data_IF_378558610704
#
_entry.id   IF_378558610704
#
_cell.length_a   1.000
_cell.length_b   1.000
_cell.length_c   1.000
_cell.angle_alpha   90.00
_cell.angle_beta   90.00
_cell.angle_gamma   90.00
#
_symmetry.space_group_name_H-M   'P 1'
#
loop_
_entity.id
_entity.type
_entity.pdbx_description
1 polymer ?
#
# COMPACT_ATOMS: atom_id res chain seq x y z
N UNK A 1 4.28 -7.74 -15.41
CA UNK A 1 4.54 -8.33 -14.09
C UNK A 1 3.59 -8.86 -13.37
N UNK A 2 4.15 -10.22 -13.15
CA UNK A 2 2.83 -10.42 -12.24
C UNK A 2 3.31 -10.88 -10.86
N UNK A 3 2.83 -10.46 -9.57
CA UNK A 3 3.13 -11.00 -7.88
C UNK A 3 2.25 -11.32 -7.28
N UNK A 4 2.10 -12.74 -7.42
CA UNK A 4 1.67 -13.53 -7.17
C UNK A 4 0.03 -13.79 -6.18
N UNK A 5 1.01 -13.11 -4.98
CA UNK A 5 -0.07 -12.52 -3.57
C UNK A 5 -1.35 -11.22 -4.11
N UNK A 6 -0.84 -10.92 -5.73
CA UNK A 6 -1.81 -9.59 -5.72
C UNK A 6 -2.64 -10.01 -7.10
N UNK A 7 -4.06 -9.65 -7.01
CA UNK A 7 -4.61 -9.35 -8.26
C UNK A 7 -4.31 -7.70 -9.29
N UNK A 8 -3.84 -7.39 -9.84
CA UNK A 8 -3.69 -6.34 -10.80
C UNK A 8 -4.30 -6.23 -11.97
N UNK A 9 -4.90 -5.22 -12.44
CA UNK A 9 -6.03 -5.31 -13.63
C UNK A 9 -6.44 -3.26 -13.70
N UNK A 10 -6.81 -2.95 -14.86
CA UNK A 10 -7.46 -1.84 -14.87
C UNK A 10 -8.83 -1.97 -14.73
N UNK A 11 -9.29 -0.99 -13.68
CA UNK A 11 -10.65 -1.04 -13.34
C UNK A 11 -11.69 -0.37 -14.39
N UNK A 12 -12.45 -0.62 -15.17
CA UNK A 12 -13.84 -0.50 -16.02
C UNK A 12 -14.26 0.62 -16.51
N UNK A 13 -14.91 1.25 -14.99
CA UNK A 13 -15.07 2.23 -14.59
C UNK A 13 -14.72 3.68 -14.37
N UNK A 14 -13.64 3.57 -13.82
CA UNK A 14 -12.53 4.79 -13.92
C UNK A 14 -10.82 4.71 -14.64
N UNK A 15 -10.89 3.64 -15.21
CA UNK A 15 -9.60 3.22 -16.08
C UNK A 15 -8.60 3.16 -15.10
N UNK A 16 -8.75 3.10 -13.87
CA UNK A 16 -7.41 2.99 -13.16
C UNK A 16 -6.84 1.75 -13.14
N UNK A 17 -5.33 2.09 -12.91
CA UNK A 17 -4.60 0.41 -12.35
C UNK A 17 -4.64 -0.09 -10.52
N UNK A 18 -5.69 -1.03 -10.79
CA UNK A 18 -5.68 -1.51 -9.48
C UNK A 18 -4.69 -2.69 -9.04
N UNK A 19 -4.37 -2.30 -7.61
CA UNK A 19 -3.58 -3.87 -7.25
C UNK A 19 -4.61 -4.22 -5.66
N UNK A 20 -4.60 -5.26 -5.51
CA UNK A 20 -5.68 -5.79 -4.31
C UNK A 20 -5.08 -7.19 -4.14
N UNK A 21 -5.46 -7.10 -2.85
CA UNK A 21 -4.71 -8.11 -1.54
C UNK A 21 -6.33 -9.04 -1.35
N UNK A 22 -6.93 -9.58 -1.65
CA UNK A 22 -8.39 -10.29 -1.18
C UNK A 22 -7.60 -11.56 -0.24
N UNK A 23 -7.36 -11.48 1.41
CA UNK A 23 -8.03 -12.19 1.86
C UNK A 23 -9.30 -12.93 2.45
N UNK A 24 -10.34 -12.80 1.46
CA UNK A 24 -11.68 -12.84 2.04
C UNK A 24 -12.21 -13.99 1.76
N UNK A 25 -12.91 -14.83 2.30
CA UNK A 25 -13.71 -15.86 2.25
C UNK A 25 -15.00 -16.15 2.12
N UNK A 26 -15.58 -16.86 0.94
CA UNK A 26 -16.92 -17.10 0.06
C UNK A 26 -17.96 -16.58 1.43
N UNK A 27 -17.93 -16.84 2.41
CA UNK A 27 -18.52 -16.09 3.61
C UNK A 27 -18.43 -14.45 3.87
N UNK A 28 -17.82 -14.01 3.35
CA UNK A 28 -17.58 -12.46 3.41
C UNK A 28 -17.71 -12.09 1.69
N UNK A 29 -18.85 -12.72 1.02
CA UNK A 29 -18.63 -11.78 -0.12
C UNK A 29 -20.01 -11.54 0.13
N UNK A 30 -21.14 -11.24 0.91
CA UNK A 30 -22.26 -10.63 1.43
C UNK A 30 -21.51 -9.33 1.70
N UNK A 31 -20.75 -8.84 2.96
CA UNK A 31 -20.05 -8.22 3.50
C UNK A 31 -19.54 -7.22 2.96
N UNK A 32 -18.62 -8.38 1.56
CA UNK A 32 -18.02 -6.91 0.57
C UNK A 32 -18.72 -6.54 -0.46
N UNK A 33 -20.09 -7.40 -0.70
CA UNK A 33 -21.07 -6.73 -1.53
C UNK A 33 -21.86 -5.47 -1.32
N UNK A 34 -22.16 -5.36 0.18
CA UNK A 34 -22.54 -3.87 0.98
C UNK A 34 -21.71 -3.10 1.26
N UNK A 35 -20.33 -3.01 1.11
CA UNK A 35 -19.44 -1.79 0.80
C UNK A 35 -19.48 -1.05 -0.39
N UNK A 36 -20.15 -2.26 -1.36
CA UNK A 36 -20.19 -1.43 -2.60
C UNK A 36 -21.41 -1.21 -2.86
N UNK A 37 -22.47 -0.91 -1.89
CA UNK A 37 -23.92 -0.92 -2.29
C UNK A 37 -24.16 0.86 -2.12
N UNK A 38 -23.28 1.42 -1.80
CA UNK A 38 -23.46 3.14 -1.09
C UNK A 38 -24.19 3.99 -0.09
N UNK A 39 -24.19 2.40 1.24
CA UNK A 39 -24.34 2.56 2.18
C UNK A 39 -23.12 2.25 3.30
N UNK A 40 -22.06 2.82 3.05
CA UNK A 40 -20.85 2.92 4.35
C UNK A 40 -20.64 2.93 5.66
N UNK A 41 -22.04 3.06 6.15
CA UNK A 41 -22.43 3.00 7.59
C UNK A 41 -22.24 1.69 8.28
N UNK A 42 -21.63 0.39 7.68
CA UNK A 42 -21.15 -0.69 7.87
C UNK A 42 -22.02 -1.76 7.95
N UNK A 43 -22.04 -2.86 7.15
CA UNK A 43 -21.71 -3.95 7.76
C UNK A 43 -21.69 -4.12 9.06
N UNK A 44 -22.37 -4.67 10.43
CA UNK A 44 -21.73 -4.98 11.58
C UNK A 44 -20.97 -5.79 11.57
N UNK A 45 -19.99 -5.47 12.57
CA UNK A 45 -18.53 -6.06 12.48
C UNK A 45 -17.35 -5.83 11.92
N UNK A 46 -17.60 -4.95 10.94
CA UNK A 46 -16.55 -4.24 9.39
C UNK A 46 -16.65 -3.02 9.17
N UNK A 47 -15.61 -2.53 8.88
CA UNK A 47 -14.84 -1.12 8.64
C UNK A 47 -13.99 -1.00 7.32
N UNK A 48 -14.61 0.23 6.84
CA UNK A 48 -13.65 0.66 6.30
C UNK A 48 -12.23 1.45 6.73
N UNK A 49 -11.28 0.98 7.17
CA UNK A 49 -10.39 1.35 7.73
C UNK A 49 -9.68 3.29 7.17
N UNK A 50 -9.30 2.92 6.00
CA UNK A 50 -8.72 3.58 5.14
C UNK A 50 -9.72 3.87 4.30
N UNK A 51 -10.16 5.80 4.07
CA UNK A 51 -10.35 6.11 2.73
C UNK A 51 -9.88 7.45 3.04
N UNK A 52 -8.65 7.18 2.34
CA UNK A 52 -7.56 8.39 1.64
C UNK A 52 -8.55 9.02 0.62
N UNK A 53 -8.85 10.40 0.58
CA UNK A 53 -9.07 11.41 -0.34
C UNK A 53 -8.82 12.85 -0.10
N UNK A 54 -7.70 12.69 0.52
CA UNK A 54 -7.11 13.90 0.87
C UNK A 54 -6.42 14.94 -0.68
N UNK A 55 -6.32 16.44 -0.31
CA UNK A 55 -6.36 17.49 -1.82
C UNK A 55 -5.08 17.27 -2.43
N UNK A 56 -4.54 16.77 -1.96
CA UNK A 56 -3.01 15.92 -3.18
C UNK A 56 -3.17 14.81 -3.46
N UNK A 57 -3.69 13.94 -2.78
CA UNK A 57 -4.45 12.44 -4.17
C UNK A 57 -5.57 12.62 -4.71
N UNK A 58 -6.34 13.39 -4.52
CA UNK A 58 -8.03 13.82 -5.17
C UNK A 58 -8.15 13.37 -6.42
N UNK A 59 -8.63 12.29 -6.66
CA UNK A 59 -9.10 12.41 -8.27
C UNK A 59 -7.43 11.32 -8.94
N UNK A 60 -6.60 11.13 -8.40
CA UNK A 60 -4.98 10.14 -8.65
C UNK A 60 -5.00 8.94 -7.82
N UNK A 61 -5.92 8.71 -6.46
CA UNK A 61 -5.39 7.28 -6.12
C UNK A 61 -6.87 7.00 -5.31
N UNK A 62 -7.11 5.81 -5.07
CA UNK A 62 -7.44 5.41 -3.90
C UNK A 62 -7.31 3.94 -3.28
N UNK A 63 -6.95 4.40 -1.97
CA UNK A 63 -6.83 3.66 -0.65
C UNK A 63 -7.90 2.72 -0.38
N UNK A 64 -8.43 1.50 -0.08
CA UNK A 64 -9.83 1.00 0.45
C UNK A 64 -9.01 -0.34 1.22
N UNK A 65 -8.62 -0.02 2.61
CA UNK A 65 -8.91 -1.32 3.67
C UNK A 65 -9.98 -2.08 4.37
N UNK A 66 -10.49 -3.18 3.92
CA UNK A 66 -11.76 -3.28 4.73
C UNK A 66 -11.00 -4.71 5.69
N UNK A 67 -11.97 -4.54 6.97
CA UNK A 67 -11.20 -5.39 8.20
C UNK A 67 -12.62 -5.82 8.80
N UNK A 68 -12.65 -6.73 9.47
CA UNK A 68 -13.48 -7.14 10.70
C UNK A 68 -12.65 -6.36 11.76
N UNK A 69 -13.77 -6.11 12.26
CA UNK A 69 -13.23 -5.53 13.67
C UNK A 69 -14.89 -6.26 15.09
N UNK A 70 -13.92 -6.43 16.13
CA UNK A 70 -14.54 -6.38 17.43
C UNK A 70 -14.67 -5.19 18.27
N UNK A 71 -15.84 -5.22 19.14
CA UNK A 71 -15.90 -3.71 19.90
C UNK A 71 -16.92 -3.11 19.60
N UNK A 72 -17.63 -1.69 19.78
CA UNK A 72 -18.59 -0.83 19.41
C UNK A 72 -17.63 0.54 19.27
N UNK A 73 -17.87 1.46 18.70
CA UNK A 73 -17.55 3.21 18.57
C UNK A 73 -16.05 3.02 18.69
N UNK A 74 -15.50 3.71 19.67
CA UNK A 74 -14.40 4.23 19.42
C UNK A 74 -13.42 3.29 19.95
N UNK A 75 -13.65 1.80 20.81
CA UNK A 75 -12.77 0.83 21.14
C UNK A 75 -12.42 0.06 20.24
N UNK A 76 -12.55 0.09 18.77
CA UNK A 76 -13.10 -0.94 17.81
C UNK A 76 -11.40 -1.75 17.48
N UNK A 77 -11.18 -2.63 17.50
CA UNK A 77 -9.74 -3.29 17.51
C UNK A 77 -10.46 -4.25 16.17
N UNK A 78 -9.31 -3.77 15.34
CA UNK A 78 -9.23 -5.06 14.42
C UNK A 78 -8.97 -6.38 14.31
N UNK A 79 -9.37 -7.36 13.93
CA UNK A 79 -9.56 -8.86 13.69
C UNK A 79 -8.97 -9.64 12.94
N UNK A 80 -9.70 -9.14 11.87
CA UNK A 80 -8.98 -9.74 10.22
C UNK A 80 -9.24 -8.38 9.43
N UNK A 81 -7.89 -9.13 8.04
CA UNK A 81 -8.00 -8.33 7.34
C UNK A 81 -8.40 -8.78 6.23
N UNK A 82 -9.82 -8.02 5.69
CA UNK A 82 -10.53 -8.49 4.59
C UNK A 82 -9.77 -8.18 3.39
N UNK A 83 -9.47 -7.07 3.01
CA UNK A 83 -9.22 -6.84 1.60
C UNK A 83 -8.15 -5.23 1.61
N UNK A 84 -7.31 -5.37 0.87
CA UNK A 84 -6.47 -4.07 0.53
C UNK A 84 -6.49 -3.60 -0.87
N UNK A 85 -6.82 -2.58 -1.29
CA UNK A 85 -7.49 -2.09 -2.28
C UNK A 85 -6.60 -0.96 -2.75
N UNK A 86 -5.33 -0.80 -3.73
CA UNK A 86 -4.87 0.34 -4.08
C UNK A 86 -4.65 0.58 -5.44
N UNK A 87 -5.64 1.65 -5.56
CA UNK A 87 -6.01 2.15 -7.08
C UNK A 87 -5.39 3.72 -7.48
N UNK A 88 -4.85 3.32 -8.37
CA UNK A 88 -4.30 4.36 -8.97
C UNK A 88 -4.59 4.83 -10.51
N UNK A 89 -4.34 6.22 -10.55
CA UNK A 89 -4.69 6.80 -12.47
C UNK A 89 -3.54 6.17 -13.11
N UNK A 90 -4.26 6.39 -14.51
CA UNK A 90 -2.79 5.80 -15.39
C UNK A 90 -1.45 6.70 -15.19
N UNK A 91 -0.48 5.92 -15.44
CA UNK A 91 0.52 6.30 -15.37
C UNK A 91 0.72 7.16 -17.31
N UNK A 92 0.99 8.30 -17.09
CA UNK A 92 1.01 9.02 -18.49
C UNK A 92 2.57 9.54 -19.44
N UNK A 93 3.24 7.82 -19.53
CA UNK A 93 4.73 8.28 -19.59
C UNK A 93 4.57 7.59 -21.08
N UNK A 94 3.61 7.51 -21.71
CA UNK A 94 3.66 7.29 -23.51
C UNK A 94 2.60 8.39 -24.15
N UNK A 95 3.23 8.73 -24.80
CA UNK A 95 2.85 9.85 -25.88
C UNK A 95 2.86 9.55 -26.95
N UNK A 96 1.67 9.07 -28.24
CA UNK A 96 1.95 8.65 -29.70
C UNK A 96 3.33 7.38 -29.68
N UNK A 97 3.05 6.80 -28.81
CA UNK A 97 3.86 5.55 -28.81
C UNK A 97 5.36 5.59 -28.61
N UNK A 98 5.72 7.04 -28.24
CA UNK A 98 7.39 7.63 -27.76
C UNK A 98 6.75 7.92 -26.01
N UNK A 99 7.88 7.58 -25.66
CA UNK A 99 8.27 7.99 -24.01
C UNK A 99 8.21 9.83 -23.51
N UNK A 100 7.60 10.03 -23.06
CA UNK A 100 7.28 11.31 -22.06
C UNK A 100 9.01 11.44 -21.53
N UNK A 101 9.64 10.56 -20.76
CA UNK A 101 10.63 10.29 -19.98
C UNK A 101 11.16 9.18 -20.18
N UNK A 102 12.26 9.15 -20.98
CA UNK A 102 12.95 7.34 -21.03
C UNK A 102 13.98 7.46 -19.97
N UNK A 103 14.58 8.19 -19.05
CA UNK A 103 15.56 8.30 -18.53
C UNK A 103 15.23 9.32 -16.96
N UNK A 104 16.18 9.15 -16.17
CA UNK A 104 16.37 9.93 -15.03
C UNK A 104 15.33 9.38 -13.41
N UNK A 105 15.89 10.11 -12.57
CA UNK A 105 15.51 9.85 -11.32
C UNK A 105 14.68 10.73 -10.92
N UNK A 106 13.30 9.72 -10.01
CA UNK A 106 12.36 10.41 -9.53
C UNK A 106 12.08 10.30 -8.00
N UNK A 107 11.32 10.57 -7.33
CA UNK A 107 11.34 10.66 -5.77
C UNK A 107 9.89 11.09 -5.61
N UNK A 108 9.39 9.80 -4.23
CA UNK A 108 8.17 9.93 -3.80
C UNK A 108 8.16 10.06 -2.08
N UNK A 109 7.46 10.69 -1.51
CA UNK A 109 7.45 10.65 -0.13
C UNK A 109 5.94 10.54 0.11
N UNK A 110 5.97 9.75 1.35
CA UNK A 110 4.09 9.82 2.11
C UNK A 110 4.09 9.18 2.94
N UNK A 111 2.72 7.99 2.61
CA UNK A 111 2.41 7.68 4.13
C UNK A 111 2.30 5.86 4.25
N UNK A 112 2.39 5.63 5.30
CA UNK A 112 2.53 3.74 5.21
C UNK A 112 1.49 3.52 6.49
N UNK A 113 1.07 2.11 6.25
CA UNK A 113 -0.58 1.77 7.25
C UNK A 113 -0.63 0.33 7.05
N UNK A 114 -0.06 -0.47 8.09
CA UNK A 114 -0.11 -2.12 8.35
C UNK A 114 -0.78 -2.49 9.90
N UNK A 115 -1.11 -3.78 9.27
CA UNK A 115 -1.97 -4.22 10.18
C UNK A 115 -0.92 -5.82 10.05
N UNK A 116 -0.57 -6.06 11.75
CA UNK A 116 0.35 -7.24 11.62
C UNK A 116 -0.29 -8.00 13.21
N UNK A 117 0.54 -9.76 13.10
CA UNK A 117 -0.65 -10.16 13.73
C UNK A 117 0.82 -11.05 14.41
N UNK A 118 1.26 -11.13 16.04
CA UNK A 118 2.75 -12.00 16.08
C UNK A 118 2.00 -13.17 16.70
N UNK A 119 2.18 -14.25 16.68
CA UNK A 119 1.80 -15.67 17.35
C UNK A 119 0.14 -15.34 17.26
N UNK A 120 -0.63 -15.38 16.39
CA UNK A 120 -2.11 -15.37 16.42
C UNK A 120 -2.60 -14.14 17.80
N UNK A 121 -1.87 -13.54 18.21
CA UNK A 121 -2.65 -12.39 18.86
C UNK A 121 -2.99 -11.45 18.16
N UNK A 122 -3.85 -10.36 18.69
CA UNK A 122 -4.53 -9.50 18.15
C UNK A 122 -4.06 -8.60 17.47
N UNK A 123 -4.48 -8.77 16.43
CA UNK A 123 -3.87 -7.50 15.20
C UNK A 123 -3.40 -6.14 15.62
N UNK A 124 -2.29 -5.81 15.70
CA UNK A 124 -1.46 -4.28 16.13
C UNK A 124 -1.99 -3.66 14.34
N UNK A 125 -2.26 -2.20 14.72
CA UNK A 125 -2.40 -1.56 13.96
C UNK A 125 -1.09 -0.52 13.89
N UNK A 126 -0.63 -0.27 12.60
CA UNK A 126 0.80 0.66 12.54
C UNK A 126 0.46 1.81 11.28
N UNK A 127 0.75 2.97 11.56
CA UNK A 127 0.61 3.78 10.75
C UNK A 127 2.34 5.24 10.83
N UNK A 128 2.26 5.44 9.65
CA UNK A 128 3.19 6.95 9.87
C UNK A 128 2.69 7.52 8.35
N UNK A 129 2.19 8.96 8.78
CA UNK A 129 2.39 9.94 7.57
C UNK A 129 3.38 9.96 6.61
N UNK A 130 4.85 9.92 7.46
CA UNK A 130 5.60 9.94 6.87
C UNK A 130 6.34 8.79 6.10
N UNK A 131 5.46 7.46 6.58
CA UNK A 131 5.91 5.93 6.40
C UNK A 131 6.75 5.93 5.41
N UNK A 132 6.00 6.69 3.91
CA UNK A 132 6.97 5.90 3.42
C UNK A 132 8.19 7.51 3.00
N UNK A 133 9.03 6.66 3.24
CA UNK A 133 10.17 7.86 3.43
C UNK A 133 10.84 7.73 2.23
N UNK A 134 11.27 6.87 1.31
CA UNK A 134 11.70 7.08 0.14
C UNK A 134 11.36 6.25 -1.19
N UNK A 135 10.66 6.46 -2.06
CA UNK A 135 10.51 5.67 -3.19
C UNK A 135 11.52 6.03 -4.53
N UNK A 136 12.90 5.66 -4.82
CA UNK A 136 13.70 6.06 -6.21
C UNK A 136 13.01 5.23 -6.90
N UNK A 137 12.49 6.16 -8.37
CA UNK A 137 12.26 5.49 -9.79
C UNK A 137 13.66 5.67 -10.10
N UNK A 138 14.29 4.68 -11.26
CA UNK A 138 15.27 5.08 -11.87
C UNK A 138 14.28 4.55 -13.45
N UNK A 139 14.54 5.59 -14.03
CA UNK A 139 14.11 4.93 -15.19
C UNK A 139 14.96 4.58 -16.40
N UNK A 140 16.41 4.84 -16.31
CA UNK A 140 16.91 4.31 -17.06
C UNK A 140 17.90 2.81 -16.75
N UNK A 141 17.45 2.74 -15.71
CA UNK A 141 17.50 0.84 -15.20
C UNK A 141 15.96 0.55 -15.27
N UNK A 142 15.31 0.68 -15.38
CA UNK A 142 13.72 0.15 -14.87
C UNK A 142 13.41 -0.02 -13.55
N UNK A 143 14.13 0.27 -12.59
CA UNK A 143 14.49 -0.36 -11.22
C UNK A 143 13.55 0.74 -10.19
N UNK A 144 13.17 0.38 -8.99
CA UNK A 144 12.68 0.96 -7.82
C UNK A 144 13.25 0.77 -6.64
N UNK A 145 14.08 1.56 -5.69
CA UNK A 145 14.16 1.36 -3.98
C UNK A 145 13.04 2.08 -3.71
N UNK A 146 12.89 1.44 -2.75
CA UNK A 146 11.54 1.72 -1.73
C UNK A 146 11.81 1.56 0.14
N UNK A 147 11.79 2.32 0.66
CA UNK A 147 11.81 2.16 1.92
C UNK A 147 10.40 2.67 2.66
N UNK A 148 9.57 1.94 3.66
CA UNK A 148 8.30 1.63 4.35
C UNK A 148 8.38 1.73 5.68
N UNK A 149 7.74 2.44 6.35
CA UNK A 149 8.59 2.28 8.11
C UNK A 149 7.03 2.70 8.14
N UNK A 150 6.82 2.21 9.93
CA UNK A 150 5.72 2.86 10.69
C UNK A 150 6.31 2.91 11.99
N UNK A 151 5.91 3.91 12.92
CA UNK A 151 6.61 4.46 14.42
C UNK A 151 5.71 3.59 15.06
N UNK A 152 5.94 4.01 16.19
CA UNK A 152 5.46 3.76 17.49
C UNK A 152 4.84 4.86 18.19
N UNK A 153 3.66 5.22 17.71
CA UNK A 153 2.86 6.52 18.33
C UNK A 153 1.76 6.53 19.23
N UNK A 154 0.95 7.20 19.18
CA UNK A 154 -0.49 7.23 20.21
C UNK A 154 -1.27 6.52 19.46
N UNK A 155 -1.13 6.05 17.73
CA UNK A 155 -2.13 5.43 17.08
C UNK A 155 -1.22 4.43 16.11
N UNK A 156 -0.57 4.42 16.45
CA UNK A 156 0.34 3.57 16.00
C UNK A 156 1.13 2.21 17.66
N UNK A 157 0.38 1.11 17.12
CA UNK A 157 1.05 0.06 18.29
C UNK A 157 1.69 -0.77 18.16
N UNK A 158 2.50 -0.86 16.24
CA UNK A 158 3.51 -1.61 16.04
C UNK A 158 4.62 -1.11 15.08
N UNK A 159 5.42 -1.19 15.29
CA UNK A 159 6.97 -0.43 14.24
C UNK A 159 7.01 -1.95 12.65
N UNK A 160 7.04 -1.47 11.88
CA UNK A 160 7.68 -2.03 11.17
C UNK A 160 8.46 -1.40 10.07
N UNK A 161 9.67 -2.43 9.29
CA UNK A 161 10.36 -1.36 8.37
C UNK A 161 10.49 -2.17 7.06
N UNK A 162 10.67 -1.71 5.83
CA UNK A 162 11.12 -2.50 4.53
C UNK A 162 12.05 -1.32 4.01
N UNK A 163 12.95 -2.07 3.37
CA UNK A 163 13.79 -1.82 2.87
C UNK A 163 14.41 -2.59 1.64
N UNK A 164 13.63 -2.23 0.22
CA UNK A 164 13.88 -3.37 -0.70
C UNK A 164 14.48 -2.11 -1.96
N UNK A 165 15.37 -3.02 -2.69
CA UNK A 165 16.11 -2.28 -3.69
C UNK A 165 16.11 -3.03 -5.30
N UNK A 166 16.58 -2.57 -6.33
CA UNK A 166 16.49 -2.81 -7.21
C UNK A 166 14.91 -3.64 -7.74
N UNK A 167 13.36 -3.19 -7.15
CA UNK A 167 12.50 -4.04 -7.84
C UNK A 167 12.41 -3.65 -9.30
N UNK A 168 12.02 -4.45 -9.51
CA UNK A 168 11.79 -4.38 -11.37
C UNK A 168 10.35 -3.41 -11.43
N UNK A 169 10.92 -2.16 -12.52
CA UNK A 169 9.99 -1.03 -12.68
C UNK A 169 9.55 -0.87 -13.85
N UNK A 170 8.53 -0.90 -14.83
CA UNK A 170 7.89 -0.52 -15.87
C UNK A 170 7.72 0.59 -15.95
N UNK A 171 8.50 1.42 -17.60
CA UNK A 171 8.50 2.62 -17.61
C UNK A 171 7.59 3.29 -18.39
N UNK A 172 6.87 2.33 -18.81
CA UNK A 172 5.34 2.56 -19.48
C UNK A 172 4.23 2.49 -18.78
N UNK A 173 3.91 1.48 -17.97
CA UNK A 173 2.63 0.68 -17.34
C UNK A 173 2.87 1.85 -15.60
N UNK A 174 4.01 2.06 -15.29
CA UNK A 174 3.70 2.51 -13.93
C UNK A 174 4.31 1.70 -13.28
N UNK A 175 4.32 -0.03 -13.11
CA UNK A 175 3.61 -0.87 -12.56
C UNK A 175 5.31 -1.11 -11.67
N UNK A 176 5.27 -1.47 -10.28
CA UNK A 176 6.84 -2.09 -9.97
C UNK A 176 6.14 -3.27 -8.81
N UNK A 177 7.31 -3.77 -8.61
CA UNK A 177 7.08 -4.51 -7.30
C UNK A 177 7.85 -5.94 -7.37
N UNK A 178 7.90 -6.64 -6.41
CA UNK A 178 8.96 -8.06 -6.20
C UNK A 178 8.82 -8.59 -4.92
N UNK A 179 9.75 -9.32 -4.44
CA UNK A 179 10.14 -10.33 -3.06
C UNK A 179 10.37 -8.73 -2.00
N UNK A 180 10.00 -8.32 -0.87
CA UNK A 180 11.01 -7.90 0.34
C UNK A 180 10.47 -8.60 1.31
N UNK A 181 12.21 -8.28 2.45
CA UNK A 181 11.82 -8.68 3.71
C UNK A 181 11.00 -7.57 4.34
N UNK A 182 10.16 -8.40 5.42
CA UNK A 182 9.25 -6.70 6.24
C UNK A 182 10.14 -7.26 7.53
N UNK A 183 10.49 -6.28 8.30
CA UNK A 183 10.85 -6.10 9.86
C UNK A 183 9.88 -5.47 10.85
N UNK A 184 9.87 -6.60 11.83
CA UNK A 184 8.47 -6.48 12.74
C UNK A 184 8.84 -6.33 13.97
N UNK A 185 8.80 -5.49 14.72
CA UNK A 185 9.10 -5.62 16.00
C UNK A 185 8.32 -5.37 16.98
N UNK A 186 8.16 -6.34 17.48
CA UNK A 186 7.40 -7.34 18.80
C UNK A 186 7.03 -5.73 20.07
N UNK A 187 6.23 -5.19 19.99
CA UNK A 187 6.13 -4.27 21.03
C UNK A 187 6.35 -4.70 22.28
N UNK A 188 6.48 -5.92 22.89
CA UNK A 188 6.19 -6.55 24.05
C UNK A 188 7.59 -7.44 24.84
N UNK A 189 8.14 -7.52 23.77
CA UNK A 189 9.94 -7.84 23.81
C UNK A 189 10.37 -7.07 23.27
N UNK A 190 12.06 -7.20 23.03
CA UNK A 190 13.26 -6.58 22.41
C UNK A 190 13.19 -7.75 20.71
N UNK A 191 12.31 -8.07 20.71
CA UNK A 191 12.73 -9.62 19.40
C UNK A 191 12.29 -8.64 18.08
N UNK A 192 12.35 -8.93 17.08
CA UNK A 192 12.25 -8.82 15.47
C UNK A 192 12.24 -9.41 14.63
N UNK A 193 10.98 -9.48 14.11
CA UNK A 193 10.89 -10.46 13.04
C UNK A 193 11.05 -10.23 11.71
N UNK A 194 12.36 -10.69 11.05
CA UNK A 194 12.32 -10.62 9.59
C UNK A 194 11.63 -11.96 8.95
N UNK A 195 10.66 -10.98 7.77
CA UNK A 195 9.64 -12.40 7.15
C UNK A 195 9.64 -11.87 5.73
N UNK A 196 9.64 -13.00 5.09
CA UNK A 196 9.82 -12.70 3.50
C UNK A 196 7.98 -12.41 2.97
N UNK A 197 8.16 -11.22 2.49
CA UNK A 197 6.88 -11.16 1.43
C UNK A 197 6.91 -10.46 0.12
N UNK A 198 6.02 -9.82 -0.19
CA UNK A 198 5.90 -9.20 -1.54
C UNK A 198 5.12 -7.75 -1.51
N UNK A 199 5.77 -7.27 -2.53
CA UNK A 199 5.08 -5.81 -2.61
C UNK A 199 4.36 -5.39 -4.18
N UNK A 200 3.84 -4.92 -4.37
CA UNK A 200 2.91 -4.41 -5.45
C UNK A 200 2.46 -3.23 -5.57
N UNK A 201 3.16 -2.40 -6.51
CA UNK A 201 2.72 -0.73 -6.68
C UNK A 201 2.39 -0.17 -7.72
N UNK A 202 1.75 0.91 -7.96
CA UNK A 202 1.65 1.75 -9.37
C UNK A 202 2.24 3.44 -9.55
N UNK A 203 2.66 3.88 -10.27
CA UNK A 203 3.31 4.79 -10.35
C UNK A 203 1.80 5.43 -11.64
N UNK A 204 1.22 6.64 -10.91
CA UNK A 204 -0.13 7.73 -11.64
C UNK A 204 1.10 8.57 -12.22
N UNK A 205 -0.18 9.35 -13.10
CA UNK A 205 0.11 10.98 -13.45
C UNK A 205 1.51 10.85 -14.50
N UNK A 206 2.32 11.94 -14.75
CA UNK A 206 3.07 12.28 -15.63
C UNK A 206 4.37 12.26 -14.96
N UNK A 207 5.66 11.98 -15.92
CA UNK A 207 6.82 12.31 -15.22
C UNK A 207 7.56 13.56 -15.76
N UNK A 208 6.78 14.42 -16.48
CA UNK A 208 7.20 15.48 -17.37
C UNK A 208 7.27 16.78 -15.73
N UNK A 209 8.39 17.36 -15.89
CA UNK A 209 8.59 18.50 -15.14
C UNK A 209 7.88 19.96 -15.64
N UNK A 210 7.23 20.20 -14.85
CA UNK A 210 6.30 21.90 -14.93
C UNK A 210 6.44 22.15 -13.57
N UNK A 211 7.15 23.52 -13.33
CA UNK A 211 7.54 24.56 -12.24
C UNK A 211 8.28 23.69 -11.31
N UNK A 212 9.16 22.95 -12.14
CA UNK A 212 10.40 21.76 -11.01
C UNK A 212 9.59 20.79 -10.25
N UNK A 213 8.39 20.56 -10.37
CA UNK A 213 7.29 19.78 -9.43
C UNK A 213 7.38 18.53 -11.19
N UNK A 214 7.11 16.93 -10.56
CA UNK A 214 6.44 15.95 -11.36
C UNK A 214 5.19 15.81 -11.00
N UNK A 215 4.29 15.37 -11.63
CA UNK A 215 2.67 15.21 -11.03
C UNK A 215 2.76 13.55 -11.08
N UNK A 216 3.53 13.30 -10.74
CA UNK A 216 3.44 11.66 -10.07
C UNK A 216 3.62 11.49 -8.61
N UNK A 217 2.45 10.61 -8.44
CA UNK A 217 1.63 9.78 -7.61
C UNK A 217 2.14 8.49 -7.31
N UNK A 218 2.25 7.56 -5.99
CA UNK A 218 2.30 6.14 -5.98
C UNK A 218 1.27 5.60 -5.29
N UNK A 219 0.84 4.83 -5.55
CA UNK A 219 0.30 3.84 -4.48
C UNK A 219 -0.02 2.09 -4.79
N UNK A 220 0.19 1.50 -3.50
CA UNK A 220 0.70 -0.10 -3.69
C UNK A 220 0.32 -0.68 -2.39
N UNK A 221 0.16 -1.77 -1.98
CA UNK A 221 0.14 -2.75 -1.58
C UNK A 221 1.62 -3.54 -0.99
N UNK A 222 1.46 -4.61 0.12
CA UNK A 222 2.21 -5.42 0.37
C UNK A 222 1.88 -6.24 1.58
N UNK A 223 2.73 -7.65 1.52
CA UNK A 223 2.03 -8.68 2.64
C UNK A 223 3.22 -9.55 2.79
N UNK A 224 3.39 -10.12 4.13
CA UNK A 224 4.23 -11.04 4.14
C UNK A 224 3.61 -12.05 5.36
N UNK A 225 4.03 -12.93 5.46
CA UNK A 225 3.91 -14.38 6.30
C UNK A 225 4.64 -15.22 6.37
N UNK A 226 5.37 -15.61 7.28
CA UNK A 226 5.97 -16.53 8.58
C UNK A 226 6.29 -17.08 9.97
N UNK A 227 7.12 -17.87 9.79
CA UNK A 227 7.46 -18.37 11.29
C UNK A 227 8.53 -17.86 11.38
N UNK A 228 9.13 -17.70 12.39
CA UNK A 228 10.52 -17.23 12.88
C UNK A 228 10.61 -17.39 14.56
N UNK A 229 11.69 -18.51 14.70
CA UNK A 229 12.01 -19.34 15.75
C UNK A 229 10.98 -20.14 16.55
N UNK A 230 9.42 -19.97 15.71
CA UNK A 230 8.21 -21.13 16.23
C UNK A 230 7.48 -20.15 16.03
N UNK A 231 7.62 -18.55 16.29
CA UNK A 231 6.22 -17.61 16.37
C UNK A 231 5.80 -17.02 14.78
N UNK A 232 4.93 -17.50 14.47
CA UNK A 232 4.13 -16.74 13.33
C UNK A 232 4.16 -15.49 13.44
N UNK A 233 4.22 -14.94 11.95
CA UNK A 233 3.57 -13.81 11.61
C UNK A 233 3.62 -13.22 10.40
N UNK A 234 2.48 -12.20 10.86
CA UNK A 234 1.45 -12.12 9.41
C UNK A 234 1.54 -10.62 9.16
N UNK A 235 1.99 -9.98 7.93
CA UNK A 235 1.56 -8.41 7.62
C UNK A 235 0.76 -8.19 6.99
N UNK A 236 -0.29 -7.58 6.61
CA UNK A 236 -0.78 -6.72 5.80
C UNK A 236 -0.38 -5.12 5.44
N UNK A 237 -0.02 -4.50 4.44
CA UNK A 237 0.08 -3.36 4.45
C UNK A 237 -0.18 -2.10 3.16
N UNK A 238 -1.08 -1.00 3.14
CA UNK A 238 -0.93 -0.15 1.89
C UNK A 238 0.04 1.14 2.69
N UNK A 239 0.52 1.59 1.22
CA UNK A 239 1.32 2.84 0.89
C UNK A 239 0.58 3.84 0.67
N UNK A 240 0.99 5.19 -0.23
CA UNK A 240 0.29 6.42 -0.83
C UNK A 240 1.94 7.10 -1.13
N UNK A 241 1.96 7.72 -1.70
CA UNK A 241 3.53 9.00 -2.00
C UNK A 241 2.84 10.04 -3.15
N UNK A 242 3.25 10.90 -2.63
CA UNK A 242 3.55 11.97 -3.92
C UNK A 242 5.22 12.62 -4.34
N UNK A 243 4.74 13.71 -5.22
CA UNK A 243 6.57 14.05 -5.53
C UNK A 243 6.41 15.04 -4.00
N UNK A 244 7.79 14.68 -3.24
CA UNK A 244 7.93 15.11 -2.04
C UNK A 244 8.07 16.80 -2.13
N UNK A 245 7.88 17.88 -3.32
CA UNK A 245 7.36 19.02 -3.30
C UNK A 245 6.29 19.55 -4.11
N UNK A 246 5.49 18.44 -3.56
CA UNK A 246 4.13 18.63 -3.79
C UNK A 246 3.50 19.46 -2.87
N UNK A 247 3.08 20.68 -2.55
CA UNK A 247 2.80 21.03 -1.17
C UNK A 247 1.07 20.86 -1.27
N UNK A 248 0.89 20.63 0.02
CA UNK A 248 -0.77 20.67 0.47
C UNK A 248 -1.66 22.16 0.04
#
# INVERSE_FOLDING_TARGET
MTTPAFESYTTNDSGFSRVRRDNSTDADATVIAQFEDANPNDPAGYRSLIALSDKVYAGSMTIEVLAEVAGTGGTETVTRVLRLTADQAPFQNEQNGKLVSATGTYYLRGQNFVWAAIDGEPIRSGSDSNGLVDLVLNFDTQTADINLRTGVTGTSEVRTEIAADKLPFNIRSGAYGGDITVQVWDPDSSTIFAIDGSLRGNIGGTPAYEDSLHGMTTSGVYTAEGTVEGTAVMVDGVFVGADPNALP
#
